data_IF_903153916699
#
_entry.id   IF_903153916699
#
_cell.length_a   1.000
_cell.length_b   1.000
_cell.length_c   1.000
_cell.angle_alpha   90.00
_cell.angle_beta   90.00
_cell.angle_gamma   90.00
#
_symmetry.space_group_name_H-M   'P 1'
#
loop_
_entity.id
_entity.type
_entity.pdbx_description
1 polymer ?
#
# COMPACT_ATOMS: atom_id res chain seq x y z
N UNK A 1 -24.52 13.20 -8.85
CA UNK A 1 -24.15 12.03 -9.22
C UNK A 1 -22.52 12.17 -8.83
N UNK A 2 -21.73 11.67 -7.50
CA UNK A 2 -20.90 11.55 -6.89
C UNK A 2 -19.48 10.96 -8.32
N UNK A 3 -19.22 12.14 -8.52
CA UNK A 3 -17.76 11.94 -9.69
C UNK A 3 -16.63 11.28 -9.28
N UNK A 4 -16.67 9.92 -9.49
CA UNK A 4 -15.23 8.74 -8.68
C UNK A 4 -14.53 8.82 -9.53
N UNK A 5 -13.22 9.72 -8.28
CA UNK A 5 -12.11 9.50 -9.41
C UNK A 5 -11.49 8.80 -9.88
N UNK A 6 -10.67 9.07 -11.41
CA UNK A 6 -10.42 8.18 -12.03
C UNK A 6 -9.06 7.70 -11.27
N UNK A 7 -9.01 6.43 -11.08
CA UNK A 7 -7.43 6.03 -10.70
C UNK A 7 -6.65 5.77 -11.76
N UNK A 8 -6.01 6.84 -12.01
CA UNK A 8 -4.51 7.26 -12.44
C UNK A 8 -3.50 6.58 -12.23
N UNK A 9 -2.53 4.94 -12.54
CA UNK A 9 -1.79 4.78 -12.09
C UNK A 9 -0.51 5.91 -12.53
N UNK A 10 -0.19 6.86 -12.68
CA UNK A 10 1.37 7.27 -13.21
C UNK A 10 1.01 8.60 -12.21
N UNK A 11 2.56 8.84 -11.89
CA UNK A 11 2.95 9.33 -10.60
C UNK A 11 2.81 11.10 -11.26
N UNK A 12 2.65 12.21 -10.53
CA UNK A 12 2.66 13.54 -10.51
C UNK A 12 1.54 14.41 -9.72
N UNK A 13 1.92 15.26 -8.17
CA UNK A 13 1.39 15.69 -7.69
C UNK A 13 0.28 17.06 -8.68
N UNK A 14 -0.80 17.00 -8.85
CA UNK A 14 -1.55 18.32 -8.97
C UNK A 14 -2.45 17.71 -8.07
N UNK A 15 -2.66 18.33 -7.24
CA UNK A 15 -3.71 18.47 -5.98
C UNK A 15 -5.19 19.05 -6.66
N UNK A 16 -6.15 18.79 -7.17
CA UNK A 16 -7.17 19.15 -7.47
C UNK A 16 -8.23 18.17 -6.57
N UNK A 17 -8.38 17.36 -5.48
CA UNK A 17 -9.37 16.70 -5.00
C UNK A 17 -9.93 15.09 -5.53
N UNK A 18 -8.19 14.49 -5.55
CA UNK A 18 -8.64 13.15 -6.08
C UNK A 18 -8.39 12.20 -5.23
N UNK A 19 -8.72 11.24 -4.35
CA UNK A 19 -8.74 10.34 -3.37
C UNK A 19 -7.20 9.65 -3.31
N UNK A 20 -6.25 10.01 -2.89
CA UNK A 20 -4.71 9.68 -2.34
C UNK A 20 -4.74 8.32 -1.84
N UNK A 21 -4.52 7.34 -2.17
CA UNK A 21 -4.17 6.21 -1.81
C UNK A 21 -2.94 6.13 -0.66
N UNK A 22 -3.00 6.11 0.65
CA UNK A 22 -2.17 6.24 1.56
C UNK A 22 -2.02 4.98 2.44
N UNK A 23 -0.98 4.50 2.85
CA UNK A 23 -0.75 3.26 3.47
C UNK A 23 0.42 3.77 4.69
N UNK A 24 -0.42 2.38 5.57
CA UNK A 24 0.67 2.14 7.26
C UNK A 24 1.37 0.91 7.13
N UNK A 25 2.14 0.74 5.95
CA UNK A 25 3.01 -0.60 5.73
C UNK A 25 3.77 -0.87 6.57
N UNK A 26 4.73 0.06 6.67
CA UNK A 26 6.11 -0.02 7.57
C UNK A 26 5.85 -0.10 8.83
N UNK A 27 5.00 0.60 9.72
CA UNK A 27 4.53 0.82 10.94
C UNK A 27 3.71 -0.97 11.54
N UNK A 28 2.82 -1.27 10.32
CA UNK A 28 2.04 -2.80 10.47
C UNK A 28 3.12 -3.87 10.42
N UNK A 29 4.23 -3.53 9.65
CA UNK A 29 5.48 -5.01 8.95
C UNK A 29 5.87 -4.96 10.45
N UNK A 30 6.54 -3.42 10.98
CA UNK A 30 6.92 -3.29 11.96
C UNK A 30 7.04 -3.82 13.40
N UNK A 31 5.72 -3.92 13.65
CA UNK A 31 4.59 -4.15 14.88
C UNK A 31 4.87 -5.98 14.77
N UNK A 32 5.12 -6.71 13.59
CA UNK A 32 4.85 -7.86 12.94
C UNK A 32 6.44 -8.19 13.51
N UNK A 33 7.44 -7.67 14.11
CA UNK A 33 8.88 -7.77 13.70
C UNK A 33 9.30 -7.89 12.66
N UNK A 34 8.40 -8.39 11.12
CA UNK A 34 9.39 -8.24 10.08
C UNK A 34 10.45 -6.81 9.61
N UNK A 35 11.37 -7.43 8.72
CA UNK A 35 12.35 -6.77 7.82
C UNK A 35 11.17 -6.66 6.68
N UNK A 36 11.42 -5.85 5.53
CA UNK A 36 11.14 -5.79 4.30
C UNK A 36 11.50 -7.10 3.43
N UNK A 37 12.49 -7.58 3.69
CA UNK A 37 12.78 -8.68 2.76
C UNK A 37 12.29 -9.96 3.64
N UNK A 38 11.71 -10.34 4.81
CA UNK A 38 11.00 -11.39 5.34
C UNK A 38 9.46 -10.65 4.74
N UNK A 39 8.76 -9.77 4.53
CA UNK A 39 7.26 -9.25 4.41
C UNK A 39 7.45 -9.75 3.16
N UNK A 40 8.13 -9.37 2.05
CA UNK A 40 8.48 -9.24 0.76
C UNK A 40 8.65 -11.15 0.28
N UNK A 41 9.22 -11.74 1.13
CA UNK A 41 9.09 -13.20 0.76
C UNK A 41 7.85 -14.10 1.41
N UNK A 42 7.18 -13.43 2.05
CA UNK A 42 5.70 -14.08 2.57
C UNK A 42 4.74 -13.86 1.03
N UNK A 43 4.82 -12.61 1.05
CA UNK A 43 4.10 -12.32 0.04
C UNK A 43 3.82 -12.31 -1.70
N UNK A 44 5.45 -12.97 -1.94
CA UNK A 44 6.09 -13.43 -3.23
C UNK A 44 6.37 -12.13 -3.99
N UNK A 45 6.54 -11.05 -3.15
CA UNK A 45 7.75 -10.12 -4.15
C UNK A 45 9.11 -9.43 -4.03
N UNK A 46 9.37 -8.32 -4.40
CA UNK A 46 10.77 -8.05 -4.46
C UNK A 46 10.79 -7.25 -2.82
N UNK A 47 12.16 -7.03 -2.09
CA UNK A 47 12.16 -6.19 -1.48
C UNK A 47 11.91 -5.03 -1.55
N UNK A 48 12.29 -4.09 -2.40
CA UNK A 48 12.11 -2.75 -3.58
C UNK A 48 10.67 -2.55 -3.43
N UNK A 49 9.94 -3.80 -4.04
CA UNK A 49 8.56 -3.76 -4.30
C UNK A 49 7.78 -3.49 -2.82
N UNK A 50 8.16 -3.98 -1.59
CA UNK A 50 8.17 -3.25 -0.36
C UNK A 50 8.19 -1.78 -0.22
N UNK A 51 9.14 -1.61 -0.05
CA UNK A 51 9.89 -0.16 0.00
C UNK A 51 9.18 0.84 -0.88
N UNK A 52 9.11 0.16 -2.23
CA UNK A 52 8.33 1.54 -2.81
C UNK A 52 6.98 1.66 -2.31
N UNK A 53 6.03 0.47 -2.03
CA UNK A 53 4.91 1.00 -1.47
C UNK A 53 5.20 1.67 0.09
N UNK A 54 5.76 1.29 1.14
CA UNK A 54 5.77 1.91 2.27
C UNK A 54 6.26 3.44 2.20
N UNK A 55 7.01 3.78 0.82
CA UNK A 55 7.37 5.23 0.65
C UNK A 55 6.08 6.03 -0.41
N UNK A 56 5.14 4.71 -0.58
CA UNK A 56 3.96 5.69 -1.53
C UNK A 56 4.90 6.48 -2.78
N UNK A 57 6.27 5.37 -3.12
CA UNK A 57 6.40 5.56 -4.82
C UNK A 57 5.59 4.68 -5.65
N UNK A 58 4.68 3.44 -5.17
CA UNK A 58 4.29 2.60 -5.56
C UNK A 58 2.36 2.07 -5.36
N UNK A 59 1.30 2.32 -5.81
CA UNK A 59 0.11 1.91 -5.27
C UNK A 59 0.46 0.82 -5.77
N UNK A 60 -0.19 -0.45 -4.76
CA UNK A 60 0.20 -2.09 -4.89
C UNK A 60 -1.19 -2.08 -5.77
N UNK A 61 -1.53 -3.11 -6.24
CA UNK A 61 -2.56 -3.74 -7.20
C UNK A 61 -3.45 -4.40 -5.91
N UNK A 62 -4.70 -3.98 -5.97
CA UNK A 62 -6.11 -4.41 -5.23
C UNK A 62 -5.01 -5.97 -4.45
N UNK A 63 -4.99 -6.95 -5.93
CA UNK A 63 -4.27 -8.36 -5.11
C UNK A 63 -2.99 -8.53 -4.12
N UNK A 64 -2.01 -7.04 -4.42
CA UNK A 64 -1.26 -7.15 -3.34
C UNK A 64 -1.47 -6.67 -2.19
N UNK A 65 -2.46 -5.54 -2.04
CA UNK A 65 -2.96 -5.24 -0.97
C UNK A 65 -3.53 -6.46 -0.09
N UNK A 66 -4.56 -7.07 -1.09
CA UNK A 66 -5.21 -8.04 0.35
C UNK A 66 -4.38 -8.89 0.85
N UNK A 67 -3.44 -9.15 -0.15
CA UNK A 67 -1.92 -10.31 0.26
C UNK A 67 -1.52 -9.83 1.59
N UNK A 68 -1.65 -8.48 1.46
CA UNK A 68 -0.60 -7.89 2.55
C UNK A 68 -1.12 -7.53 4.01
N UNK A 69 -2.36 -7.36 3.81
CA UNK A 69 -3.60 -7.02 4.58
C UNK A 69 -3.55 -9.06 5.46
N UNK A 70 -3.41 -10.05 4.42
CA UNK A 70 -3.23 -11.02 5.08
C UNK A 70 -2.41 -11.33 5.94
N UNK A 71 -1.05 -11.39 5.07
CA UNK A 71 0.22 -11.46 5.89
C UNK A 71 0.44 -10.89 7.11
N UNK A 72 -0.26 -9.51 7.29
CA UNK A 72 0.19 -8.69 8.57
C UNK A 72 -1.10 -8.48 9.65
N UNK A 73 -2.37 -9.34 9.46
CA UNK A 73 -2.75 -9.88 10.27
C UNK A 73 -3.75 -8.86 10.41
N UNK A 74 -3.93 -7.94 9.25
CA UNK A 74 -4.47 -6.31 9.25
C UNK A 74 -5.74 -6.53 8.36
N UNK A 75 -6.65 -5.79 8.92
CA UNK A 75 -7.84 -5.40 7.59
C UNK A 75 -7.75 -4.27 6.81
N UNK A 76 -8.02 -4.02 5.35
CA UNK A 76 -7.80 -3.03 4.52
C UNK A 76 -7.16 -1.75 5.07
N UNK A 77 -8.09 -1.38 5.90
CA UNK A 77 -8.32 0.35 6.04
C UNK A 77 -7.78 0.47 7.51
N UNK A 78 -7.05 -0.48 7.70
CA UNK A 78 -5.71 -0.17 8.84
C UNK A 78 -4.80 -0.60 8.60
N UNK A 79 -4.57 -0.67 7.46
CA UNK A 79 -3.22 -0.47 6.59
C UNK A 79 -3.02 0.51 4.96
N UNK A 80 -4.39 0.37 4.70
CA UNK A 80 -4.35 1.45 3.23
C UNK A 80 -5.66 2.38 3.56
N UNK A 81 -5.70 3.51 3.47
CA UNK A 81 -6.95 4.47 3.28
C UNK A 81 -6.64 5.39 2.80
N UNK A 82 -7.57 6.16 2.16
CA UNK A 82 -7.53 7.30 1.12
C UNK A 82 -7.36 8.67 1.96
N UNK A 83 -6.66 9.49 1.58
CA UNK A 83 -6.60 11.01 2.02
C UNK A 83 -7.65 11.67 1.13
#
# INVERSE_FOLDING_TARGET
>A
MIKLPSLGFDDVHDNDGELELCNRLKAARAEAGLSQAELAGLVGVSRQTISSIETGLFNPTAKLALVLCIALDKKFEDLFYFE
#
